data_IF_822769262039
#
_entry.id   IF_822769262039
#
_cell.length_a   1.000
_cell.length_b   1.000
_cell.length_c   1.000
_cell.angle_alpha   90.00
_cell.angle_beta   90.00
_cell.angle_gamma   90.00
#
_symmetry.space_group_name_H-M   'P 1'
#
loop_
_entity.id
_entity.type
_entity.pdbx_description
1 polymer ?
#
# COMPACT_ATOMS: atom_id res chain seq x y z
N UNK A 1 5.94 -8.76 4.48
CA UNK A 1 7.45 -9.37 5.23
C UNK A 1 8.74 -9.75 4.65
N UNK A 2 9.64 -9.80 5.25
CA UNK A 2 11.09 -10.55 4.89
C UNK A 2 11.89 -10.62 6.20
N UNK A 3 12.49 -11.88 5.88
CA UNK A 3 13.81 -12.21 6.83
C UNK A 3 14.98 -11.85 6.24
N UNK A 4 15.95 -11.92 6.95
CA UNK A 4 17.46 -11.65 6.89
C UNK A 4 17.88 -12.65 6.78
N UNK A 5 18.85 -13.39 6.08
CA UNK A 5 19.16 -14.36 5.66
C UNK A 5 20.79 -14.34 5.26
N UNK A 6 21.76 -15.25 5.21
CA UNK A 6 23.34 -15.26 4.70
C UNK A 6 23.52 -15.08 3.31
N UNK A 7 22.31 -15.98 2.89
CA UNK A 7 21.68 -15.24 0.79
C UNK A 7 21.30 -14.16 0.59
N UNK A 8 20.81 -13.26 1.70
CA UNK A 8 20.76 -11.91 1.16
C UNK A 8 19.00 -11.76 1.82
N UNK A 9 17.86 -10.92 1.87
CA UNK A 9 16.52 -11.05 2.04
C UNK A 9 15.52 -11.52 1.62
N UNK A 10 15.04 -12.57 2.26
CA UNK A 10 14.32 -13.54 2.02
C UNK A 10 12.36 -13.18 1.63
N UNK A 11 11.64 -13.24 1.27
CA UNK A 11 10.53 -12.61 1.02
C UNK A 11 9.36 -13.64 1.94
N UNK A 12 8.54 -13.55 2.69
CA UNK A 12 7.88 -14.09 3.72
C UNK A 12 6.29 -14.04 2.59
N UNK A 13 6.07 -12.83 2.84
CA UNK A 13 4.54 -12.24 3.19
C UNK A 13 4.45 -11.03 1.87
N UNK A 14 3.03 -11.50 1.42
CA UNK A 14 2.67 -9.52 0.47
C UNK A 14 1.82 -9.59 1.09
N UNK A 15 1.12 -8.43 1.83
CA UNK A 15 -0.40 -7.88 2.32
C UNK A 15 -0.96 -6.83 1.22
N UNK A 16 -1.96 -7.52 0.57
CA UNK A 16 -2.59 -6.05 -0.18
C UNK A 16 -3.17 -5.57 0.99
N UNK A 17 -3.61 -5.64 1.81
CA UNK A 17 -4.08 -4.30 3.11
C UNK A 17 -3.61 -4.55 4.41
N UNK A 18 -2.35 -4.09 4.51
CA UNK A 18 -1.34 -4.02 6.12
C UNK A 18 -1.99 -2.64 6.77
N UNK A 19 -1.54 -2.76 7.72
CA UNK A 19 -2.23 -1.65 9.08
C UNK A 19 -1.21 -0.37 8.68
N UNK A 20 -1.27 0.66 8.89
CA UNK A 20 -0.66 1.67 8.58
C UNK A 20 -0.17 2.83 9.82
N UNK A 21 -1.27 2.72 10.47
CA UNK A 21 -0.53 3.26 12.04
C UNK A 21 0.55 3.17 12.45
N UNK A 22 1.35 2.05 12.43
CA UNK A 22 2.71 1.73 13.30
C UNK A 22 3.83 2.58 12.53
N UNK A 23 3.44 2.24 11.06
CA UNK A 23 4.56 2.48 10.37
C UNK A 23 4.52 3.54 10.23
N UNK A 24 3.49 4.56 9.73
CA UNK A 24 3.58 5.86 9.76
C UNK A 24 3.97 6.47 11.14
N UNK A 25 3.75 5.90 12.51
CA UNK A 25 4.24 6.67 13.60
C UNK A 25 6.10 6.26 13.53
N UNK A 26 6.27 5.37 13.22
CA UNK A 26 7.89 4.88 13.59
C UNK A 26 8.32 5.85 12.26
N UNK A 27 8.06 5.94 11.82
CA UNK A 27 8.24 6.45 10.24
C UNK A 27 8.92 7.94 9.88
N UNK A 28 7.70 8.75 10.51
CA UNK A 28 7.11 9.75 10.30
C UNK A 28 6.96 9.79 8.61
N UNK A 29 6.74 8.78 8.05
CA UNK A 29 6.27 8.91 6.66
C UNK A 29 4.88 8.90 6.87
N UNK A 30 3.94 9.96 5.65
CA UNK A 30 2.52 9.58 5.28
C UNK A 30 2.54 8.43 4.51
N UNK A 31 2.11 7.27 4.44
CA UNK A 31 1.70 6.48 3.73
C UNK A 31 0.56 6.51 3.05
N UNK A 32 -0.66 6.80 3.69
CA UNK A 32 -1.96 7.00 2.89
C UNK A 32 -1.79 8.33 2.07
N UNK A 33 -1.11 9.31 2.58
CA UNK A 33 -1.12 9.87 0.91
C UNK A 33 -0.72 9.97 -0.16
N UNK A 34 0.73 8.62 -0.06
CA UNK A 34 1.15 8.64 -1.04
C UNK A 34 0.39 7.10 -1.76
N UNK A 35 -0.23 6.52 -1.63
CA UNK A 35 -1.72 5.59 -1.96
C UNK A 35 -1.97 6.34 -2.98
N UNK A 36 -2.96 7.57 -2.04
CA UNK A 36 -3.93 8.46 -2.66
C UNK A 36 -3.32 9.12 -3.98
N UNK A 37 -1.87 9.81 -3.95
CA UNK A 37 -1.48 10.33 -4.73
C UNK A 37 -1.27 9.33 -6.01
N UNK A 38 -0.90 8.12 -5.73
CA UNK A 38 -0.33 7.04 -6.59
C UNK A 38 -2.05 7.09 -7.27
N UNK A 39 -3.06 6.84 -7.00
CA UNK A 39 -4.08 6.39 -7.22
C UNK A 39 -4.77 7.48 -8.09
N UNK A 40 -4.26 9.01 -7.96
CA UNK A 40 -4.97 10.01 -8.48
C UNK A 40 -3.47 10.48 -9.96
N UNK A 41 -2.31 9.75 -9.89
CA UNK A 41 -1.45 9.41 -11.10
C UNK A 41 -2.04 8.24 -12.01
N UNK A 42 -2.85 7.26 -11.45
CA UNK A 42 -3.00 5.99 -12.27
C UNK A 42 -4.36 5.68 -12.91
N UNK A 43 -4.87 6.27 -11.76
CA UNK A 43 -6.39 6.31 -12.03
C UNK A 43 -6.52 6.97 -13.56
N UNK A 44 -6.89 5.87 -14.41
CA UNK A 44 -6.79 6.43 -15.51
C UNK A 44 -8.64 7.18 -16.30
N UNK A 45 -8.60 8.31 -16.75
CA UNK A 45 -10.17 8.89 -16.76
C UNK A 45 -10.98 8.09 -17.57
N UNK A 46 -11.49 7.34 -16.34
CA UNK A 46 -12.58 5.98 -16.91
C UNK A 46 -13.53 5.41 -16.18
N UNK A 47 -14.65 5.80 -16.33
CA UNK A 47 -15.91 6.12 -16.18
C UNK A 47 -16.24 5.14 -14.45
N UNK A 48 -16.27 5.87 -13.20
CA UNK A 48 -16.70 6.26 -12.08
C UNK A 48 -18.28 4.82 -12.36
N UNK A 49 -18.11 3.66 -12.26
CA UNK A 49 -19.21 2.44 -12.43
C UNK A 49 -18.69 2.16 -10.87
N UNK A 50 -19.79 3.09 -10.17
CA UNK A 50 -19.87 2.97 -9.01
C UNK A 50 -20.67 1.57 -8.57
N UNK A 51 -20.47 0.69 -8.02
CA UNK A 51 -20.49 -1.05 -8.12
C UNK A 51 -21.50 -1.00 -6.65
N UNK A 52 -21.77 0.08 -6.02
CA UNK A 52 -22.47 -0.41 -4.61
C UNK A 52 -24.38 -0.06 -6.15
N UNK A 53 -24.76 -1.66 -5.76
CA UNK A 53 -25.99 -1.99 -6.41
C UNK A 53 -26.83 -2.30 -5.08
N UNK A 54 -27.23 -1.18 -4.12
CA UNK A 54 -28.39 -1.57 -3.26
C UNK A 54 -29.55 -1.96 -3.80
#
# INVERSE_FOLDING_TARGET
DMLRSDKGPLVMEVNSSPGLEGIETYTDVNVSAKIIEFLEKNAGKGNQRDRIQT
#
